data_IF_398105706509
#
_entry.id   IF_398105706509
#
_cell.length_a   1.000
_cell.length_b   1.000
_cell.length_c   1.000
_cell.angle_alpha   90.00
_cell.angle_beta   90.00
_cell.angle_gamma   90.00
#
_symmetry.space_group_name_H-M   'P 1'
#
loop_
_entity.id
_entity.type
_entity.pdbx_description
1 polymer ?
#
# COMPACT_ATOMS: atom_id res chain seq x y z
N UNK A 1 2.92 10.25 7.74
CA UNK A 1 3.42 11.20 5.96
C UNK A 1 3.65 10.61 4.99
N UNK A 2 2.66 10.29 3.72
CA UNK A 2 3.14 9.41 2.63
C UNK A 2 3.46 10.41 1.88
N UNK A 3 4.57 9.79 0.61
CA UNK A 3 5.28 10.33 -0.82
C UNK A 3 4.44 9.42 -1.57
N UNK A 4 4.03 10.10 -2.63
CA UNK A 4 3.28 9.49 -3.87
C UNK A 4 4.49 9.73 -4.86
N UNK A 5 4.57 8.53 -5.32
CA UNK A 5 5.00 9.31 -7.13
C UNK A 5 3.72 7.97 -7.84
N UNK A 6 2.73 8.68 -8.20
CA UNK A 6 1.88 8.25 -9.16
C UNK A 6 1.90 7.44 -10.34
N UNK A 7 3.46 8.18 -11.04
CA UNK A 7 4.15 7.80 -12.22
C UNK A 7 5.56 6.48 -12.54
N UNK A 8 5.77 6.56 -11.18
CA UNK A 8 6.82 5.61 -11.29
C UNK A 8 6.67 4.53 -11.91
N UNK A 9 5.69 3.77 -12.36
CA UNK A 9 5.69 2.71 -13.21
C UNK A 9 5.81 2.92 -14.72
N UNK A 10 5.88 4.01 -14.74
CA UNK A 10 6.25 4.33 -16.25
C UNK A 10 7.25 4.56 -16.86
N UNK A 11 8.40 4.45 -15.61
CA UNK A 11 9.75 4.33 -15.87
C UNK A 11 10.12 3.21 -16.22
N UNK A 12 11.44 3.23 -17.55
CA UNK A 12 11.93 1.65 -17.35
C UNK A 12 12.03 1.21 -16.01
N UNK A 13 12.82 0.53 -15.65
CA UNK A 13 13.17 -0.43 -14.07
C UNK A 13 14.58 0.29 -14.04
N UNK A 14 15.61 0.25 -14.99
CA UNK A 14 16.76 1.02 -15.08
C UNK A 14 16.99 2.60 -14.22
N UNK A 15 15.95 3.15 -14.95
CA UNK A 15 15.67 4.79 -14.22
C UNK A 15 14.66 5.17 -13.16
N UNK A 16 14.14 3.77 -12.14
CA UNK A 16 13.38 3.94 -11.04
C UNK A 16 14.20 4.32 -10.12
N UNK A 17 15.44 4.10 -10.30
CA UNK A 17 16.52 4.12 -9.01
C UNK A 17 16.90 5.99 -8.76
N UNK A 18 17.20 6.34 -10.07
CA UNK A 18 17.23 7.82 -10.28
C UNK A 18 16.26 8.86 -9.71
N UNK A 19 15.03 8.42 -10.95
CA UNK A 19 13.88 9.52 -10.75
C UNK A 19 13.00 9.27 -9.53
N UNK A 20 12.69 8.05 -9.05
CA UNK A 20 11.39 7.82 -8.16
C UNK A 20 12.71 7.35 -7.05
N UNK A 21 13.37 6.39 -6.58
CA UNK A 21 13.85 6.14 -5.64
C UNK A 21 14.53 6.75 -4.45
N UNK A 22 15.35 7.40 -5.26
CA UNK A 22 16.37 8.56 -5.18
C UNK A 22 15.77 9.54 -4.12
N UNK A 23 14.82 10.45 -5.25
CA UNK A 23 14.07 11.26 -4.67
C UNK A 23 13.48 11.37 -3.43
N UNK A 24 12.53 10.46 -3.09
CA UNK A 24 11.80 9.18 -2.43
C UNK A 24 12.91 9.35 -1.14
N UNK A 25 14.22 8.82 -1.52
CA UNK A 25 14.69 8.44 -0.12
C UNK A 25 15.39 9.98 0.49
N UNK A 26 15.86 10.46 -0.29
CA UNK A 26 16.35 12.39 -0.25
C UNK A 26 15.31 12.91 0.80
N UNK A 27 14.30 12.67 0.39
CA UNK A 27 12.68 13.54 0.88
C UNK A 27 12.63 12.67 2.12
N UNK A 28 12.38 11.39 2.51
CA UNK A 28 12.75 10.78 3.32
C UNK A 28 13.38 11.43 5.02
N UNK A 29 14.72 11.03 4.35
CA UNK A 29 15.83 11.82 4.97
C UNK A 29 15.76 12.97 5.96
N UNK A 30 15.47 13.72 5.07
CA UNK A 30 14.83 15.48 4.78
C UNK A 30 13.69 16.01 6.28
N UNK A 31 12.84 14.94 6.05
CA UNK A 31 11.50 14.62 6.99
C UNK A 31 12.11 14.05 8.23
N UNK A 32 12.91 13.06 8.41
CA UNK A 32 13.32 12.59 9.50
C UNK A 32 14.34 12.81 10.44
N UNK A 33 14.95 14.11 9.87
CA UNK A 33 15.92 15.08 10.54
C UNK A 33 14.86 16.14 10.99
N UNK A 34 13.68 16.70 10.59
CA UNK A 34 13.00 17.51 11.42
C UNK A 34 11.88 17.09 11.85
N UNK A 35 11.08 15.68 11.90
CA UNK A 35 10.68 15.58 12.35
C UNK A 35 10.71 13.80 12.70
N UNK A 36 11.61 13.14 13.73
CA UNK A 36 12.26 11.98 13.56
C UNK A 36 10.79 11.05 13.85
N UNK A 37 9.90 11.04 14.66
CA UNK A 37 9.17 10.76 15.19
C UNK A 37 7.65 10.10 13.94
N UNK A 38 7.67 10.79 13.32
CA UNK A 38 6.40 11.03 11.78
C UNK A 38 7.09 9.64 11.17
N UNK A 39 6.25 8.89 11.17
CA UNK A 39 5.90 7.55 9.88
C UNK A 39 5.47 8.21 8.39
N UNK A 40 6.87 7.44 7.90
CA UNK A 40 6.62 7.82 6.31
C UNK A 40 6.48 6.60 5.38
N UNK A 41 5.52 6.91 4.89
CA UNK A 41 5.16 5.52 4.00
C UNK A 41 5.50 5.95 2.50
N UNK A 42 5.99 5.11 1.66
CA UNK A 42 6.86 5.57 0.52
C UNK A 42 5.50 4.52 -0.52
N UNK A 43 4.78 5.00 -1.71
CA UNK A 43 4.24 4.68 -2.73
C UNK A 43 4.37 4.87 -4.03
N UNK A 44 5.89 4.25 -4.63
CA UNK A 44 5.61 4.13 -5.98
C UNK A 44 4.75 3.15 -6.51
N UNK A 45 3.75 4.13 -7.16
CA UNK A 45 2.79 3.13 -7.81
C UNK A 45 2.88 2.58 -9.19
N UNK A 46 2.59 1.23 -9.58
CA UNK A 46 2.39 0.25 -10.59
C UNK A 46 4.21 -0.35 -11.11
N UNK A 47 4.81 0.13 -10.42
CA UNK A 47 6.33 -0.49 -10.57
C UNK A 47 7.09 -2.29 -10.42
N UNK A 48 6.11 -2.62 -9.93
CA UNK A 48 5.21 -4.72 -10.71
C UNK A 48 6.90 -5.01 -9.12
N UNK A 49 7.73 -5.78 -9.90
CA UNK A 49 8.74 -6.55 -8.65
C UNK A 49 9.88 -5.38 -8.86
N UNK A 50 9.83 -4.71 -8.98
CA UNK A 50 10.97 -3.22 -8.76
C UNK A 50 10.76 -2.74 -7.24
N UNK A 51 9.48 -3.12 -6.47
CA UNK A 51 8.84 -2.61 -5.55
C UNK A 51 9.96 -3.04 -4.46
N UNK A 52 10.51 -4.36 -4.54
CA UNK A 52 11.87 -4.81 -4.09
C UNK A 52 12.67 -3.31 -3.36
N UNK A 53 12.70 -3.03 -4.61
CA UNK A 53 13.87 -2.05 -4.10
C UNK A 53 13.59 -0.62 -3.29
N UNK A 54 12.29 -0.52 -2.80
CA UNK A 54 11.63 0.18 -2.27
C UNK A 54 11.32 -0.34 -0.53
N UNK A 55 11.62 -1.67 -0.65
CA UNK A 55 11.68 -2.34 0.74
C UNK A 55 13.08 -1.50 1.85
N UNK A 56 12.78 -0.52 2.09
CA UNK A 56 14.15 -0.25 2.96
C UNK A 56 13.39 0.67 4.29
N UNK A 57 13.38 -0.02 4.97
CA UNK A 57 12.82 0.00 6.56
C UNK A 57 13.50 0.95 7.66
N UNK A 58 14.70 0.90 7.23
CA UNK A 58 15.60 1.99 7.81
C UNK A 58 14.94 3.41 7.15
N UNK A 59 14.92 3.48 5.95
CA UNK A 59 14.59 4.99 5.29
C UNK A 59 13.07 5.28 5.59
N UNK A 60 11.62 4.02 5.10
CA UNK A 60 10.85 4.25 4.87
C UNK A 60 9.89 3.37 6.10
N UNK A 61 8.92 3.68 6.72
CA UNK A 61 8.38 3.23 7.95
C UNK A 61 6.74 2.17 7.23
N UNK A 62 7.09 2.59 6.40
CA UNK A 62 5.58 1.84 5.94
C UNK A 62 5.94 1.61 4.00
N UNK A 63 5.81 0.52 3.56
CA UNK A 63 5.36 0.67 1.90
C UNK A 63 3.98 0.15 1.38
N UNK A 64 3.59 1.44 0.73
CA UNK A 64 2.09 1.34 0.05
C UNK A 64 2.20 0.19 -0.86
N UNK A 65 1.52 -0.03 -1.40
CA UNK A 65 1.22 -1.29 -2.51
C UNK A 65 -0.07 -0.94 -3.35
N UNK A 66 0.20 -1.44 -4.48
CA UNK A 66 -1.16 -1.30 -5.54
C UNK A 66 -1.80 -2.51 -5.87
N UNK A 67 -2.86 -1.86 -6.57
CA UNK A 67 -3.45 -3.18 -6.81
C UNK A 67 -2.47 -4.52 -8.05
N UNK A 68 -1.87 -4.00 -8.72
CA UNK A 68 -0.91 -4.84 -9.66
C UNK A 68 -0.07 -5.43 -8.22
N UNK A 69 0.23 -5.18 -7.30
CA UNK A 69 0.73 -6.40 -6.72
C UNK A 69 -0.07 -7.17 -5.79
N UNK A 70 0.10 -8.38 -6.11
CA UNK A 70 -0.24 -9.70 -5.65
C UNK A 70 0.12 -10.01 -3.71
N UNK A 71 -1.28 -9.84 -3.26
CA UNK A 71 -1.16 -10.01 -1.27
C UNK A 71 -0.27 -10.93 -1.05
N UNK A 72 -0.28 -12.36 -1.66
CA UNK A 72 0.62 -13.80 -1.37
C UNK A 72 2.20 -13.24 -1.80
N UNK A 73 2.24 -12.54 -2.77
CA UNK A 73 4.02 -12.05 -3.27
C UNK A 73 4.26 -11.03 -2.20
N UNK A 74 3.27 -10.27 -1.73
CA UNK A 74 3.92 -8.66 -0.77
C UNK A 74 3.87 -9.60 0.84
N UNK A 75 3.01 -10.64 0.64
CA UNK A 75 3.29 -11.28 2.32
C UNK A 75 4.65 -12.24 2.43
N UNK A 76 4.54 -12.57 1.43
CA UNK A 76 6.32 -13.51 1.35
C UNK A 76 7.62 -12.87 0.91
N UNK A 77 7.49 -11.29 0.78
CA UNK A 77 8.92 -10.91 -0.17
C UNK A 77 9.29 -9.68 0.27
N UNK A 78 7.86 -9.02 0.74
CA UNK A 78 7.79 -7.83 1.65
C UNK A 78 7.86 -7.02 3.45
N UNK A 79 6.55 -7.99 3.30
CA UNK A 79 6.04 -7.90 4.96
C UNK A 79 7.05 -8.25 6.07
N UNK A 80 7.51 -9.04 5.68
CA UNK A 80 8.84 -9.93 6.69
C UNK A 80 9.94 -8.70 6.80
N UNK A 81 10.13 -7.60 6.00
CA UNK A 81 11.14 -6.59 6.43
C UNK A 81 10.63 -5.43 6.65
N UNK A 82 9.29 -4.96 6.28
CA UNK A 82 8.93 -3.46 5.87
C UNK A 82 6.90 -3.49 6.34
N UNK A 83 6.30 -2.72 7.34
CA UNK A 83 5.17 -2.86 7.35
C UNK A 83 4.66 -2.09 5.99
N UNK A 84 3.53 -3.20 5.52
CA UNK A 84 2.76 -2.84 4.18
C UNK A 84 1.52 -1.83 4.80
N UNK A 85 1.08 -1.44 3.18
CA UNK A 85 -0.26 -0.79 3.26
C UNK A 85 -0.98 -1.00 2.07
N UNK A 86 -2.42 -1.33 1.88
CA UNK A 86 -3.10 -1.29 0.28
C UNK A 86 -3.82 -2.64 0.95
N UNK A 87 -4.70 -3.50 -0.13
CA UNK A 87 -4.27 -2.85 -1.77
C UNK A 87 -5.47 -3.58 -2.51
N UNK A 88 -6.67 -3.18 -1.37
CA UNK A 88 -8.02 -3.46 -2.14
C UNK A 88 -8.27 -2.72 -3.97
N UNK A 89 -8.73 -3.21 -4.55
CA UNK A 89 -8.92 -2.44 -5.97
C UNK A 89 -10.23 -1.34 -5.49
N UNK A 90 -9.78 0.09 -5.55
CA UNK A 90 -10.94 1.37 -5.69
C UNK A 90 -12.15 0.62 -6.75
N UNK A 91 -12.07 -0.09 -7.17
CA UNK A 91 -13.32 -0.20 -8.48
C UNK A 91 -14.37 -1.31 -7.84
N UNK A 92 -13.40 -1.80 -7.50
CA UNK A 92 -14.12 -3.45 -6.33
C UNK A 92 -15.13 -2.60 -5.04
N UNK A 93 -14.23 -1.21 -4.57
CA UNK A 93 -15.11 0.05 -3.73
C UNK A 93 -16.30 0.71 -4.38
N UNK A 94 -16.29 0.57 -5.46
CA UNK A 94 -17.60 0.92 -6.51
C UNK A 94 -18.51 0.25 -6.59
N UNK A 95 -17.80 -0.91 -6.85
CA UNK A 95 -19.33 -2.41 -6.83
C UNK A 95 -19.70 -2.10 -5.34
N UNK A 96 -19.06 -2.68 -4.17
CA UNK A 96 -19.52 -2.62 -3.15
C UNK A 96 -19.96 -4.40 -2.76
N UNK A 97 -21.16 -4.38 -1.93
CA UNK A 97 -21.68 -5.77 -1.32
C UNK A 97 -20.62 -6.60 -0.99
N UNK A 98 -21.18 -7.96 -1.50
CA UNK A 98 -20.26 -9.28 -0.70
C UNK A 98 -18.97 -9.27 -1.88
N UNK A 99 -18.68 -9.11 -2.93
CA UNK A 99 -17.64 -8.99 -3.97
C UNK A 99 -16.60 -8.09 -3.14
N UNK A 100 -17.04 -6.73 -2.54
CA UNK A 100 -15.89 -6.29 -2.22
C UNK A 100 -15.66 -6.99 -0.75
N UNK A 101 -16.35 -7.04 -0.01
CA UNK A 101 -15.85 -7.88 1.21
C UNK A 101 -15.34 -9.09 1.29
N UNK A 102 -15.73 -9.56 0.25
CA UNK A 102 -14.96 -11.50 0.13
C UNK A 102 -13.04 -10.82 -0.40
N UNK A 103 -13.32 -9.95 -0.96
CA UNK A 103 -11.61 -9.51 -1.39
C UNK A 103 -10.92 -8.34 -0.23
N UNK A 104 -11.73 -7.65 0.14
CA UNK A 104 -11.28 -7.23 1.41
C UNK A 104 -10.56 -8.10 2.58
N UNK A 105 -11.57 -9.59 2.46
CA UNK A 105 -10.81 -10.58 3.88
C UNK A 105 -10.16 -11.16 3.25
N UNK A 106 -10.15 -11.58 1.87
CA UNK A 106 -8.79 -12.27 1.13
C UNK A 106 -7.69 -11.39 0.83
N UNK A 107 -7.74 -10.28 1.35
CA UNK A 107 -6.59 -9.38 1.71
C UNK A 107 -6.01 -9.55 2.84
N UNK A 108 -7.00 -9.40 3.92
CA UNK A 108 -6.50 -9.43 5.48
C UNK A 108 -6.20 -10.83 6.01
N UNK A 109 -6.44 -11.76 5.00
CA UNK A 109 -6.41 -12.94 5.40
C UNK A 109 -4.78 -13.62 5.06
N UNK A 110 -4.38 -12.41 4.08
CA UNK A 110 -2.92 -13.10 3.78
C UNK A 110 -1.74 -11.31 4.57
N UNK A 111 -2.48 -10.61 4.76
CA UNK A 111 -1.50 -9.67 5.29
C UNK A 111 -1.75 -9.56 6.20
N UNK A 112 -2.94 -9.06 7.32
CA UNK A 112 -2.99 -8.81 8.56
C UNK A 112 -2.70 -9.96 9.86
N UNK A 113 -2.00 -10.54 9.42
CA UNK A 113 -0.91 -11.52 10.16
C UNK A 113 0.00 -10.74 10.75
N UNK A 114 0.86 -10.03 9.77
CA UNK A 114 1.99 -9.11 9.85
C UNK A 114 1.56 -7.61 10.16
N UNK A 115 2.50 -6.84 9.78
CA UNK A 115 2.65 -5.16 10.29
C UNK A 115 2.06 -4.72 8.93
N UNK A 116 0.53 -4.27 9.24
CA UNK A 116 -0.40 -4.13 8.05
C UNK A 116 -1.19 -2.67 8.07
N UNK A 117 -1.33 -2.22 7.19
CA UNK A 117 -2.14 -1.09 7.25
C UNK A 117 -3.27 -0.95 6.42
N UNK A 118 -4.90 -1.51 6.00
CA UNK A 118 -5.44 -1.86 5.35
C UNK A 118 -5.76 -0.73 4.29
N UNK A 119 -5.91 -0.42 3.21
CA UNK A 119 -5.83 0.46 2.41
C UNK A 119 -6.43 0.12 1.28
N UNK A 120 -6.83 1.17 0.19
CA UNK A 120 -6.75 1.10 -1.05
C UNK A 120 -6.32 0.56 -2.00
N UNK A 121 -5.63 0.14 -3.30
CA UNK A 121 -4.51 0.04 -3.96
C UNK A 121 -4.01 1.58 -4.69
N UNK A 122 -5.26 2.44 -4.58
CA UNK A 122 -4.71 3.73 -5.00
C UNK A 122 -5.90 4.54 -4.53
N UNK A 123 -6.65 5.90 -4.94
CA UNK A 123 -7.32 7.02 -4.39
C UNK A 123 -8.76 6.03 -4.46
N UNK A 124 -9.48 6.60 -4.02
CA UNK A 124 -11.10 6.59 -4.26
C UNK A 124 -11.41 7.56 -5.16
N UNK A 125 -12.22 6.74 -6.19
CA UNK A 125 -12.92 7.27 -7.86
C UNK A 125 -14.23 8.16 -6.91
N UNK A 126 -14.50 9.28 -7.36
CA UNK A 126 -15.29 10.17 -7.41
C UNK A 126 -16.76 9.25 -7.69
N UNK A 127 -16.86 8.10 -8.18
CA UNK A 127 -18.44 7.08 -8.36
C UNK A 127 -18.36 6.56 -7.42
N UNK A 128 -17.76 6.45 -6.04
CA UNK A 128 -17.62 5.58 -4.91
C UNK A 128 -19.19 5.96 -3.95
N UNK A 129 -19.71 5.05 -3.89
CA UNK A 129 -20.77 5.12 -2.99
C UNK A 129 -20.11 5.51 -1.45
N UNK A 130 -20.79 6.54 -0.94
CA UNK A 130 -20.02 6.68 0.48
C UNK A 130 -20.58 5.43 1.71
N UNK A 131 -21.44 5.01 1.39
CA UNK A 131 -22.27 3.70 2.03
C UNK A 131 -21.57 2.26 1.96
N UNK A 132 -20.58 2.39 0.85
CA UNK A 132 -19.49 1.21 0.44
C UNK A 132 -18.31 1.52 1.39
N UNK A 133 -18.02 2.81 1.12
CA UNK A 133 -16.78 3.09 2.40
C UNK A 133 -16.98 2.81 3.86
N UNK A 134 -18.42 3.00 4.27
CA UNK A 134 -18.57 2.24 5.76
C UNK A 134 -18.45 1.19 5.66
N UNK A 135 -19.63 0.48 4.81
CA UNK A 135 -19.52 -1.12 4.64
C UNK A 135 -18.83 -1.45 4.40
N UNK A 136 -17.46 -1.02 3.95
CA UNK A 136 -15.87 -1.50 3.85
C UNK A 136 -15.25 -1.33 5.28
N UNK A 137 -14.95 -0.44 5.91
CA UNK A 137 -14.59 0.00 7.21
C UNK A 137 -15.11 -1.22 8.59
N UNK A 138 -16.54 -1.43 8.13
CA UNK A 138 -17.25 -2.40 8.78
C UNK A 138 -16.93 -3.42 8.91
N UNK A 139 -16.66 -4.36 8.03
CA UNK A 139 -16.04 -5.34 7.55
C UNK A 139 -14.61 -5.40 7.74
N UNK A 140 -13.93 -4.22 7.45
CA UNK A 140 -12.55 -4.59 7.96
C UNK A 140 -12.21 -4.72 9.48
N UNK A 141 -13.10 -3.71 10.58
CA UNK A 141 -12.79 -3.47 11.88
C UNK A 141 -13.54 -5.43 12.73
N UNK A 142 -14.41 -5.96 11.67
CA UNK A 142 -15.24 -6.99 12.39
C UNK A 142 -13.88 -8.63 12.01
N UNK A 143 -13.20 -7.80 11.00
CA UNK A 143 -11.52 -9.24 10.87
C UNK A 143 -10.99 -9.73 12.30
N UNK A 144 -10.72 -10.69 12.57
CA UNK A 144 -9.59 -11.13 13.16
C UNK A 144 -9.35 -12.40 12.46
N UNK A 145 -8.01 -12.51 13.14
CA UNK A 145 -7.26 -13.02 12.67
C UNK A 145 -7.06 -14.89 13.04
N UNK A 146 -7.24 -15.39 12.54
CA UNK A 146 -7.64 -16.80 12.34
C UNK A 146 -9.35 -17.60 13.16
N UNK A 147 -10.09 -16.42 12.48
CA UNK A 147 -11.71 -16.85 12.77
C UNK A 147 -12.39 -17.91 11.67
#
# INVERSE_FOLDING_TARGET
MQLFDSWAGVLPEEQLFHWSLDPMVRIAKGLRERHPKVPIIAFPRAVGPAMLMYRRPDTFSVLSIDTGIGAHWAAKELQPHICLQGNLDPIMLVAGGQAMEREATRILDKLGHGAFVFNLGHGVVPQTPPENVARLVDAVRAWKPGA
#
